data_IF_898081864594
#
_entry.id   IF_898081864594
#
_cell.length_a   1.000
_cell.length_b   1.000
_cell.length_c   1.000
_cell.angle_alpha   90.00
_cell.angle_beta   90.00
_cell.angle_gamma   90.00
#
_symmetry.space_group_name_H-M   'P 1'
#
loop_
_entity.id
_entity.type
_entity.pdbx_description
1 polymer ?
#
# COMPACT_ATOMS: atom_id res chain seq x y z
N UNK A 1 -6.69 13.60 -12.92
CA UNK A 1 -7.33 13.85 -11.42
C UNK A 1 -8.71 14.08 -11.67
N UNK A 2 -9.95 14.25 -11.18
CA UNK A 2 -11.16 14.58 -10.73
C UNK A 2 -11.51 15.69 -10.94
N UNK A 3 -12.03 16.74 -12.05
CA UNK A 3 -12.43 18.02 -11.70
C UNK A 3 -13.56 18.43 -10.84
N UNK A 4 -14.34 17.11 -10.27
CA UNK A 4 -15.73 17.72 -9.29
C UNK A 4 -15.51 18.23 -8.01
N UNK A 5 -16.60 18.98 -7.59
CA UNK A 5 -16.22 19.25 -6.45
C UNK A 5 -17.42 18.97 -5.77
N UNK A 6 -17.67 18.73 -4.64
CA UNK A 6 -18.33 18.18 -3.30
C UNK A 6 -18.91 19.21 -2.33
N UNK A 7 -20.25 19.93 -1.83
CA UNK A 7 -20.33 20.54 -1.48
C UNK A 7 -20.05 20.30 0.76
N UNK A 8 -20.09 19.07 0.45
CA UNK A 8 -19.73 18.22 1.92
C UNK A 8 -18.49 17.85 2.47
N UNK A 9 -17.41 18.61 3.54
CA UNK A 9 -16.55 18.75 3.30
C UNK A 9 -15.85 17.03 4.13
N UNK A 10 -16.86 16.27 4.33
CA UNK A 10 -15.89 15.08 4.44
C UNK A 10 -16.08 14.20 3.89
N UNK A 11 -16.49 14.44 2.81
CA UNK A 11 -16.71 13.14 1.48
C UNK A 11 -15.45 12.86 0.72
N UNK A 12 -14.63 11.52 1.32
CA UNK A 12 -13.64 11.05 0.75
C UNK A 12 -14.05 10.81 -0.60
N UNK A 13 -12.83 11.06 -1.65
CA UNK A 13 -11.46 12.01 -1.66
C UNK A 13 -11.46 13.23 -2.41
N UNK A 14 -12.63 13.96 -2.74
CA UNK A 14 -12.80 14.79 -2.76
C UNK A 14 -12.37 16.02 -2.30
N UNK A 15 -12.20 15.84 -1.30
CA UNK A 15 -12.08 17.13 -0.65
C UNK A 15 -10.46 16.77 -0.43
N UNK A 16 -9.92 16.14 -0.46
CA UNK A 16 -8.32 15.51 -0.43
C UNK A 16 -7.41 16.30 -0.95
N UNK A 17 -7.56 16.49 -2.55
CA UNK A 17 -7.27 16.88 -3.71
C UNK A 17 -8.03 18.12 -4.22
N UNK A 18 -8.71 19.27 -3.72
CA UNK A 18 -9.23 20.05 -4.26
C UNK A 18 -8.71 21.14 -3.68
N UNK A 19 -7.60 21.61 -2.94
CA UNK A 19 -6.58 22.47 -2.86
C UNK A 19 -5.42 22.49 -3.41
N UNK A 20 -5.41 21.15 -4.56
CA UNK A 20 -4.40 20.77 -5.17
C UNK A 20 -4.24 21.56 -6.59
N UNK A 21 -2.99 22.42 -6.96
CA UNK A 21 -3.26 23.27 -8.02
C UNK A 21 -2.69 22.06 -9.30
N UNK A 22 -1.90 21.33 -8.69
CA UNK A 22 -1.63 20.53 -10.37
C UNK A 22 -2.43 18.82 -10.37
N UNK A 23 -3.14 18.99 -10.93
CA UNK A 23 -4.42 17.99 -11.08
C UNK A 23 -3.75 16.30 -12.02
N UNK A 24 -2.56 17.07 -12.76
CA UNK A 24 -1.47 15.95 -13.19
C UNK A 24 -0.33 15.76 -12.40
N UNK A 25 -0.04 14.11 -12.63
CA UNK A 25 1.58 13.79 -12.23
C UNK A 25 2.23 12.69 -13.30
N UNK A 26 3.25 13.31 -13.21
CA UNK A 26 4.04 12.50 -14.01
C UNK A 26 5.16 11.55 -13.45
N UNK A 27 5.09 9.95 -13.58
CA UNK A 27 5.87 9.25 -13.01
C UNK A 27 7.19 9.22 -13.89
N UNK A 28 8.40 8.85 -13.02
CA UNK A 28 9.44 8.30 -13.54
C UNK A 28 10.11 6.82 -13.15
N UNK A 29 10.72 6.12 -13.92
CA UNK A 29 11.30 5.13 -12.79
C UNK A 29 11.37 4.48 -11.11
N UNK A 30 11.78 5.54 -10.66
CA UNK A 30 11.69 5.96 -8.81
C UNK A 30 11.01 7.53 -8.93
N UNK A 31 10.00 7.37 -8.54
CA UNK A 31 9.06 9.25 -7.38
C UNK A 31 8.42 8.71 -6.65
N UNK A 32 8.72 10.03 -5.65
CA UNK A 32 8.65 9.76 -4.40
C UNK A 32 7.49 10.98 -4.12
N UNK A 33 6.60 10.18 -3.29
CA UNK A 33 5.30 11.74 -2.87
C UNK A 33 5.47 11.98 -1.50
N UNK A 34 6.08 13.12 -0.84
CA UNK A 34 6.88 13.57 -0.03
C UNK A 34 5.55 14.69 0.01
N UNK A 35 5.73 14.98 1.85
CA UNK A 35 4.49 15.88 2.45
C UNK A 35 4.09 15.58 4.07
N UNK A 36 3.46 16.56 4.48
CA UNK A 36 2.90 16.05 5.92
C UNK A 36 2.03 15.24 5.69
N UNK A 37 2.04 14.86 7.20
CA UNK A 37 0.70 13.68 7.85
C UNK A 37 -1.18 14.37 6.93
N UNK A 38 -1.76 13.41 6.75
CA UNK A 38 -2.97 14.03 5.75
C UNK A 38 -3.01 14.68 4.79
N UNK A 39 -1.78 14.94 3.97
CA UNK A 39 -1.39 15.37 2.62
C UNK A 39 -2.32 15.14 1.73
N UNK A 40 -2.70 13.59 1.91
CA UNK A 40 -3.01 12.51 0.61
C UNK A 40 -2.11 11.87 -0.06
N UNK A 41 -1.01 11.72 0.64
CA UNK A 41 0.19 10.91 0.12
C UNK A 41 -0.69 9.47 -0.32
N UNK A 42 -0.81 8.58 0.86
CA UNK A 42 -1.40 7.50 1.04
C UNK A 42 -2.99 7.46 0.15
N UNK A 43 -3.34 8.47 -0.11
CA UNK A 43 -4.55 8.43 -0.70
C UNK A 43 -4.76 8.42 -2.43
N UNK A 44 -3.66 9.16 -2.61
CA UNK A 44 -3.23 9.40 -4.24
C UNK A 44 -2.89 7.55 -4.48
N UNK A 45 -1.46 7.12 -3.53
CA UNK A 45 -1.20 5.55 -3.89
C UNK A 45 -2.32 4.84 -4.32
N UNK A 46 -3.29 5.00 -3.46
CA UNK A 46 -4.67 3.78 -3.13
C UNK A 46 -5.34 4.36 -4.60
N UNK A 47 -5.63 5.58 -4.66
CA UNK A 47 -6.45 5.82 -6.12
C UNK A 47 -5.75 5.44 -7.58
N UNK A 48 -3.96 5.15 -7.52
CA UNK A 48 -3.67 4.71 -8.65
C UNK A 48 -3.42 3.21 -8.82
N UNK A 49 -3.60 2.55 -7.87
CA UNK A 49 -3.51 0.99 -7.54
C UNK A 49 -5.03 0.69 -7.57
N UNK A 50 -6.03 1.37 -7.62
CA UNK A 50 -7.41 0.83 -8.05
C UNK A 50 -7.68 1.11 -9.47
N UNK A 51 -6.72 2.30 -9.82
CA UNK A 51 -7.26 2.82 -11.31
C UNK A 51 -6.16 1.93 -12.23
N UNK A 52 -5.23 1.44 -11.68
CA UNK A 52 -4.76 0.61 -12.70
C UNK A 52 -5.45 -1.14 -12.11
N UNK A 53 -5.59 -1.27 -11.48
CA UNK A 53 -5.90 -3.02 -10.87
C UNK A 53 -4.96 -3.66 -9.84
N UNK A 54 -3.74 -2.65 -9.71
CA UNK A 54 -3.18 -3.42 -8.70
C UNK A 54 -3.18 -4.13 -7.83
N UNK A 55 -2.46 -5.22 -8.24
CA UNK A 55 -2.48 -6.23 -7.18
C UNK A 55 -2.17 -6.39 -5.43
N UNK A 56 -3.34 -6.32 -4.53
CA UNK A 56 -3.08 -5.30 -3.09
C UNK A 56 -4.07 -4.49 -2.97
N UNK A 57 -4.91 -3.71 -3.73
CA UNK A 57 -5.69 -2.50 -3.52
C UNK A 57 -6.13 -2.84 -3.31
N UNK A 58 -7.01 -1.61 -2.13
CA UNK A 58 -7.77 -2.02 -1.51
C UNK A 58 -9.19 -0.93 -1.89
N UNK A 59 -10.77 -1.68 -1.71
CA UNK A 59 -11.44 -0.30 -1.77
C UNK A 59 -11.19 0.01 -0.77
N UNK A 60 -11.76 1.24 -0.30
CA UNK A 60 -12.42 1.81 0.81
C UNK A 60 -13.58 1.49 1.08
N UNK A 61 -13.58 0.97 2.32
CA UNK A 61 -14.57 -0.11 2.90
C UNK A 61 -15.96 0.72 3.45
N UNK A 62 -15.71 2.58 2.69
CA UNK A 62 -16.66 3.42 3.60
C UNK A 62 -18.04 3.44 2.82
N UNK A 63 -18.38 2.37 1.95
CA UNK A 63 -19.53 2.27 1.25
C UNK A 63 -20.36 1.17 0.85
N UNK A 64 -20.02 0.09 1.72
CA UNK A 64 -20.92 -0.85 1.68
C UNK A 64 -22.54 -0.81 2.42
N UNK A 65 -22.23 0.16 2.59
CA UNK A 65 -23.96 1.02 3.40
C UNK A 65 -24.04 2.11 3.29
N UNK A 66 -23.29 2.35 2.32
CA UNK A 66 -23.75 4.29 1.80
C UNK A 66 -24.39 4.58 0.30
N UNK A 67 -25.40 4.76 -0.24
CA UNK A 67 -25.87 4.99 -1.06
C UNK A 67 -25.09 5.07 -2.74
N UNK A 68 -23.87 5.99 -2.28
CA UNK A 68 -23.40 6.52 -2.96
C UNK A 68 -21.48 5.90 -3.04
N UNK A 69 -20.71 5.56 -4.00
CA UNK A 69 -19.57 5.05 -3.71
C UNK A 69 -18.61 5.81 -4.09
N UNK A 70 -18.76 6.83 -3.92
CA UNK A 70 -17.52 8.58 -3.89
C UNK A 70 -16.73 8.17 -3.95
N UNK A 71 -15.85 6.86 -3.52
CA UNK A 71 -14.24 7.01 -3.97
C UNK A 71 -14.00 6.21 -5.57
N UNK A 72 -14.89 5.10 -5.25
CA UNK A 72 -15.00 4.72 -6.75
C UNK A 72 -15.07 5.61 -7.94
N UNK A 73 -16.31 6.62 -7.34
CA UNK A 73 -17.08 7.32 -8.74
C UNK A 73 -15.35 8.33 -8.99
N UNK A 74 -14.85 8.98 -7.85
CA UNK A 74 -13.50 9.32 -8.06
C UNK A 74 -12.52 9.00 -8.89
N UNK A 75 -12.47 7.34 -8.70
CA UNK A 75 -11.09 6.61 -9.31
C UNK A 75 -11.59 7.03 -10.74
N UNK A 76 -12.77 6.64 -11.17
CA UNK A 76 -13.37 6.48 -12.61
C UNK A 76 -13.22 7.17 -13.30
N UNK A 77 -13.68 8.58 -12.60
CA UNK A 77 -13.27 9.84 -12.96
C UNK A 77 -11.76 10.44 -13.35
N UNK A 78 -10.73 9.80 -12.52
CA UNK A 78 -9.40 9.91 -13.18
C UNK A 78 -9.12 9.07 -14.61
N UNK A 79 -8.14 9.18 -15.24
CA UNK A 79 -7.21 9.16 -16.26
C UNK A 79 -6.12 9.10 -16.46
N UNK A 80 -5.89 8.19 -17.09
CA UNK A 80 -4.04 8.26 -17.09
C UNK A 80 -3.78 7.63 -18.67
N UNK A 81 -2.46 8.13 -18.72
CA UNK A 81 -1.87 7.19 -20.06
C UNK A 81 -0.30 6.50 -19.34
N UNK A 82 0.00 5.87 -19.96
CA UNK A 82 1.28 5.27 -20.21
C UNK A 82 2.05 5.69 -20.67
N UNK A 83 3.40 5.23 -20.44
CA UNK A 83 4.90 6.23 -21.13
C UNK A 83 5.17 5.38 -22.16
N UNK A 84 6.30 6.12 -22.10
CA UNK A 84 7.67 5.10 -23.57
C UNK A 84 8.58 4.53 -22.89
N UNK A 85 8.65 3.64 -23.61
CA UNK A 85 9.91 2.78 -22.80
C UNK A 85 11.24 3.65 -23.50
N UNK A 86 12.28 2.63 -23.19
CA UNK A 86 13.54 3.03 -23.60
C UNK A 86 14.07 3.32 -24.89
N UNK A 87 13.33 2.72 -25.67
CA UNK A 87 13.26 2.51 -27.30
C UNK A 87 12.15 3.50 -28.30
N UNK A 88 11.79 4.54 -27.12
CA UNK A 88 10.22 5.36 -27.39
C UNK A 88 9.15 4.91 -27.93
N UNK A 89 8.84 3.43 -28.08
CA UNK A 89 7.47 2.85 -28.14
C UNK A 89 6.72 2.79 -26.86
N UNK A 90 5.36 3.01 -27.36
CA UNK A 90 4.47 4.07 -25.71
C UNK A 90 4.47 1.82 -25.72
N UNK A 91 4.25 2.36 -23.80
CA UNK A 91 3.98 1.19 -23.12
C UNK A 91 2.25 0.40 -23.48
N UNK A 92 2.10 -0.88 -23.96
CA UNK A 92 0.82 -0.87 -24.26
C UNK A 92 0.10 -1.38 -22.82
N UNK A 93 0.85 -2.24 -21.89
CA UNK A 93 0.27 -2.37 -21.00
C UNK A 93 1.12 -2.31 -20.08
N UNK A 94 0.34 -2.52 -18.60
CA UNK A 94 1.50 -2.33 -17.08
C UNK A 94 1.86 -3.68 -17.07
N UNK A 95 3.62 -3.81 -16.59
CA UNK A 95 4.28 -5.49 -16.17
C UNK A 95 3.11 -6.22 -15.41
N UNK A 96 3.27 -7.28 -15.73
CA UNK A 96 2.44 -8.16 -15.11
C UNK A 96 2.59 -8.61 -13.48
N UNK A 97 3.72 -8.08 -13.27
CA UNK A 97 4.17 -8.20 -11.51
C UNK A 97 4.02 -6.71 -11.02
N UNK A 98 3.06 -6.06 -10.82
CA UNK A 98 3.07 -4.85 -10.23
C UNK A 98 2.27 -5.19 -8.99
N UNK A 99 2.50 -4.47 -7.94
CA UNK A 99 2.13 -4.74 -6.65
C UNK A 99 1.69 -3.33 -5.93
N UNK A 100 1.22 -3.37 -5.06
CA UNK A 100 1.11 -2.15 -4.15
C UNK A 100 1.07 -2.76 -2.39
N UNK A 101 2.28 -2.29 -1.90
CA UNK A 101 2.71 -2.29 -0.97
C UNK A 101 2.52 -1.40 0.51
N UNK A 102 1.81 -1.78 1.25
CA UNK A 102 1.48 -0.92 2.10
C UNK A 102 2.64 -0.98 3.77
N UNK A 103 2.00 0.57 4.26
CA UNK A 103 3.11 0.31 5.39
C UNK A 103 2.43 -0.82 6.44
N UNK A 104 1.52 -0.91 6.70
CA UNK A 104 0.90 -2.42 7.40
C UNK A 104 1.20 -3.52 6.99
N UNK A 105 1.53 -3.72 5.47
CA UNK A 105 2.14 -5.27 5.02
C UNK A 105 3.25 -5.41 5.80
N UNK A 106 4.11 -4.62 5.49
CA UNK A 106 5.76 -4.03 5.80
C UNK A 106 6.02 -4.83 7.48
N UNK A 107 4.67 -4.05 8.19
CA UNK A 107 4.54 -4.09 9.48
C UNK A 107 4.71 -5.54 9.73
N UNK A 108 3.77 -5.87 9.12
CA UNK A 108 3.23 -7.31 9.73
C UNK A 108 4.60 -8.55 9.03
N UNK A 109 5.05 -8.03 7.74
CA UNK A 109 6.25 -9.46 8.07
C UNK A 109 7.39 -8.70 9.02
N UNK A 110 7.67 -7.75 9.58
CA UNK A 110 8.39 -7.73 10.93
C UNK A 110 7.91 -8.69 11.93
N UNK A 111 6.89 -7.93 12.19
CA UNK A 111 6.03 -8.65 12.97
C UNK A 111 6.23 -10.08 13.44
N UNK A 112 5.85 -10.68 12.11
CA UNK A 112 5.99 -12.12 11.78
C UNK A 112 7.22 -12.68 12.27
N UNK A 113 8.53 -12.06 12.03
CA UNK A 113 10.10 -12.56 12.01
C UNK A 113 10.51 -12.15 13.39
N UNK A 114 9.97 -11.31 14.55
CA UNK A 114 10.13 -10.88 15.43
C UNK A 114 9.30 -12.07 16.43
N UNK A 115 8.10 -12.59 15.81
CA UNK A 115 7.32 -13.26 16.84
C UNK A 115 7.91 -14.88 16.79
N UNK A 116 8.20 -15.13 14.80
CA UNK A 116 9.00 -16.78 15.14
C UNK A 116 10.05 -16.67 16.20
N UNK A 117 10.86 -15.62 15.74
CA UNK A 117 12.61 -15.21 17.29
C UNK A 117 12.04 -15.72 18.98
N UNK A 118 10.79 -15.34 19.06
CA UNK A 118 10.67 -15.18 20.33
C UNK A 118 10.08 -16.27 20.81
N UNK A 119 9.35 -17.08 19.73
CA UNK A 119 8.60 -18.73 20.07
C UNK A 119 9.57 -19.60 20.27
N UNK A 120 11.16 -19.32 19.14
CA UNK A 120 12.50 -20.27 18.80
C UNK A 120 12.91 -19.99 20.56
N UNK A 121 13.20 -18.96 20.84
CA UNK A 121 13.56 -18.73 22.22
C UNK A 121 13.10 -19.46 23.31
N UNK A 122 11.44 -19.06 23.58
CA UNK A 122 10.43 -19.59 24.22
C UNK A 122 11.14 -21.12 24.54
N UNK A 123 10.86 -22.07 23.46
CA UNK A 123 11.11 -23.36 22.95
C UNK A 123 12.28 -23.52 23.29
N UNK A 124 13.60 -23.15 23.29
CA UNK A 124 14.81 -23.77 23.67
C UNK A 124 14.75 -23.56 25.58
N UNK A 125 14.22 -22.44 25.52
CA UNK A 125 14.25 -22.15 27.33
C UNK A 125 13.33 -22.99 28.14
N UNK A 126 11.73 -23.61 27.49
CA UNK A 126 11.07 -24.44 28.06
C UNK A 126 12.23 -26.06 28.31
N UNK A 127 13.02 -26.16 27.12
CA UNK A 127 13.65 -26.96 26.91
C UNK A 127 14.89 -27.59 28.21
N UNK A 128 15.45 -26.25 28.17
CA UNK A 128 16.84 -25.98 29.13
C UNK A 128 16.21 -26.08 30.45
N UNK A 129 14.98 -25.60 31.07
CA UNK A 129 13.90 -25.98 32.25
C UNK A 129 13.80 -26.97 32.58
N UNK A 130 13.52 -28.05 31.25
CA UNK A 130 12.79 -29.36 31.97
C UNK A 130 14.25 -30.11 31.87
N UNK A 131 15.57 -29.73 31.99
CA UNK A 131 16.91 -30.49 31.79
C UNK A 131 17.55 -30.75 30.58
N UNK A 132 17.68 -30.22 29.48
CA UNK A 132 18.10 -30.39 28.59
C UNK A 132 19.77 -29.99 28.97
N UNK A 133 20.61 -31.33 28.01
CA UNK A 133 21.91 -31.35 28.43
C UNK A 133 22.69 -29.95 27.15
N UNK A 134 23.86 -29.52 27.33
CA UNK A 134 24.23 -28.90 26.87
C UNK A 134 24.73 -28.62 25.50
N UNK A 135 25.18 -29.88 25.26
CA UNK A 135 25.19 -30.27 23.69
C UNK A 135 24.26 -30.46 22.47
N UNK A 136 22.97 -30.76 23.30
CA UNK A 136 21.55 -30.85 22.55
C UNK A 136 21.15 -29.02 22.51
N UNK A 137 21.68 -28.17 23.34
CA UNK A 137 21.35 -26.63 23.35
C UNK A 137 22.68 -26.55 21.93
N UNK A 138 23.41 -26.32 22.15
CA UNK A 138 23.91 -26.28 20.82
C UNK A 138 23.84 -26.07 19.51
N UNK A 139 23.09 -27.68 19.55
CA UNK A 139 22.36 -28.09 17.93
C UNK A 139 21.08 -27.39 17.59
N UNK A 140 20.43 -26.64 18.49
CA UNK A 140 19.06 -26.14 18.11
C UNK A 140 19.22 -24.95 17.89
N UNK A 141 20.92 -24.27 18.51
CA UNK A 141 21.20 -22.88 18.42
C UNK A 141 21.99 -22.99 17.15
N UNK A 142 21.92 -23.63 16.04
CA UNK A 142 22.69 -24.06 14.78
C UNK A 142 21.63 -24.01 13.53
#
# INVERSE_FOLDING_TARGET
>A
MSKETVSNPNIYPYNVFVSKIEKSLFFRSITVLYGNNASGKSTMLNIIANKLQIEGYEYATCNKYGITPYFTKFVDECSYTLGEDEDGRQIGRLPQRNRYIKSEDILYEIKKIQQEQILGDGYIYEHIRRGMNKEQIEQLNK
#
